data_IF_150412476085
#
_entry.id   IF_150412476085
#
_cell.length_a   1.000
_cell.length_b   1.000
_cell.length_c   1.000
_cell.angle_alpha   90.00
_cell.angle_beta   90.00
_cell.angle_gamma   90.00
#
_symmetry.space_group_name_H-M   'P 1'
#
loop_
_entity.id
_entity.type
_entity.pdbx_description
1 polymer ?
#
# COMPACT_ATOMS: atom_id res chain seq x y z
N UNK A 1 10.49 4.18 -22.53
CA UNK A 1 9.19 2.92 -22.14
C UNK A 1 9.37 1.70 -22.18
N UNK A 2 8.85 1.19 -21.33
CA UNK A 2 9.45 -0.24 -20.65
C UNK A 2 8.60 -1.00 -21.63
N UNK A 3 9.06 -2.25 -22.39
CA UNK A 3 8.42 -2.91 -23.50
C UNK A 3 8.15 -3.94 -22.70
N UNK A 4 7.95 -4.09 -22.04
CA UNK A 4 7.96 -5.31 -20.47
C UNK A 4 6.21 -5.21 -19.97
N UNK A 5 5.44 -5.96 -20.47
CA UNK A 5 4.20 -6.30 -20.14
C UNK A 5 3.52 -6.87 -18.81
N UNK A 6 4.75 -7.26 -18.05
CA UNK A 6 4.94 -7.64 -16.76
C UNK A 6 4.86 -6.33 -15.89
N UNK A 7 5.90 -5.51 -16.55
CA UNK A 7 6.02 -3.98 -15.84
C UNK A 7 5.11 -3.31 -15.85
N UNK A 8 4.26 -3.09 -16.40
CA UNK A 8 2.76 -2.43 -17.11
C UNK A 8 1.75 -3.29 -15.68
N UNK A 9 2.43 -4.22 -15.81
CA UNK A 9 0.96 -5.06 -14.85
C UNK A 9 1.69 -4.84 -13.34
N UNK A 10 2.68 -4.70 -12.53
CA UNK A 10 2.73 -4.07 -11.86
C UNK A 10 2.91 -2.72 -11.25
N UNK A 11 3.46 -1.73 -12.54
CA UNK A 11 2.37 -0.39 -12.44
C UNK A 11 1.17 0.06 -12.09
N UNK A 12 0.24 -0.84 -13.13
CA UNK A 12 -0.78 -0.81 -13.00
C UNK A 12 -1.79 -1.50 -11.39
N UNK A 13 -1.11 -2.37 -10.79
CA UNK A 13 -1.63 -2.70 -9.36
C UNK A 13 -1.19 -1.64 -8.64
N UNK A 14 0.03 -1.21 -8.51
CA UNK A 14 0.76 -0.05 -7.66
C UNK A 14 -0.41 1.23 -7.71
N UNK A 15 -0.99 1.39 -8.90
CA UNK A 15 -1.94 2.49 -9.02
C UNK A 15 -2.98 2.30 -8.52
N UNK A 16 -3.52 1.13 -8.52
CA UNK A 16 -5.07 1.06 -8.41
C UNK A 16 -4.78 0.67 -6.38
N UNK A 17 -3.80 0.45 -6.19
CA UNK A 17 -3.37 0.14 -4.61
C UNK A 17 -3.71 1.44 -4.29
N UNK A 18 -2.72 2.27 -4.70
CA UNK A 18 -3.03 4.11 -4.35
C UNK A 18 -4.18 4.61 -4.28
N UNK A 19 -4.82 4.39 -5.50
CA UNK A 19 -6.49 5.00 -5.50
C UNK A 19 -7.07 4.18 -4.45
N UNK A 20 -7.51 2.67 -4.22
CA UNK A 20 -7.83 2.63 -3.01
C UNK A 20 -7.87 2.77 -1.73
N UNK A 21 -6.34 3.35 -1.44
CA UNK A 21 -5.82 3.92 -0.35
C UNK A 21 -7.01 5.65 -0.05
N UNK A 22 -6.49 5.90 -1.35
CA UNK A 22 -7.12 7.63 -1.54
C UNK A 22 -8.47 7.16 -1.37
N UNK A 23 -9.07 6.75 -1.77
CA UNK A 23 -10.61 5.92 -1.96
C UNK A 23 -10.85 5.78 -0.06
N UNK A 24 -10.27 4.47 0.48
CA UNK A 24 -10.78 4.74 1.49
C UNK A 24 -10.60 5.69 2.37
N UNK A 25 -9.30 6.19 2.46
CA UNK A 25 -9.22 7.60 3.48
C UNK A 25 -10.30 8.82 3.07
N UNK A 26 -10.79 9.15 1.81
CA UNK A 26 -12.17 9.65 1.83
C UNK A 26 -13.67 9.59 1.77
N UNK A 27 -13.74 7.98 1.93
CA UNK A 27 -14.91 7.38 2.58
C UNK A 27 -14.86 7.68 4.52
N UNK A 28 -13.59 7.30 4.76
CA UNK A 28 -13.03 7.39 6.27
C UNK A 28 -13.32 8.82 6.73
N UNK A 29 -12.84 9.73 6.45
CA UNK A 29 -13.20 11.24 6.57
C UNK A 29 -14.79 11.69 6.70
N UNK A 30 -15.70 10.90 5.24
CA UNK A 30 -16.74 10.98 5.79
C UNK A 30 -17.96 10.68 6.17
N UNK A 31 -17.26 9.21 7.15
CA UNK A 31 -18.21 8.17 7.68
C UNK A 31 -17.99 8.81 9.40
N UNK A 32 -19.17 8.46 10.11
CA UNK A 32 -19.02 8.94 11.48
C UNK A 32 -18.49 7.35 12.16
N UNK A 33 -17.78 7.78 13.54
CA UNK A 33 -16.38 6.69 14.01
C UNK A 33 -17.19 6.34 15.20
N UNK A 34 -18.32 6.51 15.83
CA UNK A 34 -19.31 6.28 16.51
C UNK A 34 -19.87 5.29 16.87
N UNK A 35 -20.43 4.87 15.50
CA UNK A 35 -21.42 3.36 15.28
C UNK A 35 -21.07 2.18 16.34
N UNK A 36 -22.28 2.05 16.92
CA UNK A 36 -22.13 0.57 18.11
C UNK A 36 -20.91 -0.40 17.52
N UNK A 37 -20.80 -0.98 18.42
CA UNK A 37 -19.57 -2.13 17.68
C UNK A 37 -18.37 -2.00 17.18
N UNK A 38 -17.78 -0.85 16.91
CA UNK A 38 -15.95 -0.13 16.88
C UNK A 38 -15.52 -0.81 18.13
N UNK A 39 -14.10 -0.95 18.43
CA UNK A 39 -13.65 -0.83 19.10
C UNK A 39 -13.48 0.54 19.76
N UNK A 40 -13.29 0.26 21.24
CA UNK A 40 -12.62 1.57 22.17
C UNK A 40 -11.78 2.45 21.62
N UNK A 41 -11.65 3.17 21.35
CA UNK A 41 -10.35 4.12 20.41
C UNK A 41 -10.02 3.98 19.12
N UNK A 42 -11.26 3.36 17.91
CA UNK A 42 -10.95 2.89 16.72
C UNK A 42 -10.38 4.28 16.07
N UNK A 43 -10.77 5.25 16.05
CA UNK A 43 -10.72 6.48 15.56
C UNK A 43 -9.38 6.82 16.06
N UNK A 44 -8.93 6.78 17.38
CA UNK A 44 -7.59 7.18 17.90
C UNK A 44 -7.02 6.76 17.06
N UNK A 45 -6.33 5.28 16.85
CA UNK A 45 -6.16 4.13 16.31
C UNK A 45 -5.61 4.43 14.85
N UNK A 46 -6.69 4.46 13.61
CA UNK A 46 -6.44 4.97 12.65
C UNK A 46 -5.73 6.16 12.63
N UNK A 47 -6.15 7.05 12.98
CA UNK A 47 -5.98 8.90 12.94
C UNK A 47 -4.37 9.01 12.11
N UNK A 48 -3.50 8.32 12.97
CA UNK A 48 -1.80 7.87 12.50
C UNK A 48 -1.79 7.61 10.81
N UNK A 49 -2.48 6.65 10.70
CA UNK A 49 -1.96 5.93 9.42
C UNK A 49 -2.61 7.06 8.21
N UNK A 50 -3.33 7.81 8.09
CA UNK A 50 -3.33 8.66 7.16
C UNK A 50 -2.21 9.09 6.70
N UNK A 51 -1.01 9.76 8.18
CA UNK A 51 -0.25 10.46 7.03
C UNK A 51 0.73 8.92 6.59
N UNK A 52 1.20 8.08 7.04
CA UNK A 52 1.82 6.82 6.95
C UNK A 52 1.10 6.26 5.46
N UNK A 53 -0.27 5.90 4.93
CA UNK A 53 -0.70 5.54 3.52
C UNK A 53 -0.80 6.66 2.61
N UNK A 54 -0.82 7.84 3.29
CA UNK A 54 -0.80 8.86 2.11
C UNK A 54 0.61 9.21 1.70
N UNK A 55 2.00 8.91 2.32
CA UNK A 55 2.97 8.55 2.21
C UNK A 55 3.86 7.22 0.85
N UNK A 56 2.45 6.36 1.37
CA UNK A 56 3.00 4.96 1.02
C UNK A 56 2.13 5.34 -0.69
N UNK A 57 1.05 5.43 -0.90
CA UNK A 57 0.11 5.92 -2.32
C UNK A 57 1.34 6.89 -3.31
N UNK A 58 1.60 8.15 -2.32
CA UNK A 58 2.74 8.72 -3.60
C UNK A 58 3.45 8.09 -3.62
N UNK A 59 4.55 7.26 -3.20
CA UNK A 59 5.48 6.24 -3.18
C UNK A 59 5.28 5.10 -4.12
N UNK A 60 3.60 4.79 -3.86
CA UNK A 60 3.44 3.62 -5.29
C UNK A 60 2.82 4.42 -6.60
N UNK A 61 2.93 5.84 -6.42
CA UNK A 61 2.80 6.17 -7.81
C UNK A 61 3.69 6.57 -8.50
N UNK A 62 4.55 6.90 -7.90
CA UNK A 62 6.13 7.73 -8.71
C UNK A 62 6.70 6.24 -8.83
N UNK A 63 6.88 5.32 -8.29
CA UNK A 63 7.29 4.31 -8.66
C UNK A 63 7.00 3.62 -9.49
N UNK A 64 5.69 3.31 -10.25
CA UNK A 64 4.82 2.84 -10.96
C UNK A 64 5.41 4.10 -12.34
N UNK A 65 5.38 5.12 -12.18
CA UNK A 65 5.56 5.92 -12.86
C UNK A 65 6.99 5.69 -13.72
N UNK A 66 7.73 5.73 -13.14
CA UNK A 66 9.36 5.37 -12.85
C UNK A 66 9.84 4.43 -13.71
N UNK A 67 8.81 3.22 -12.95
CA UNK A 67 9.17 1.70 -14.05
C UNK A 67 8.38 1.56 -15.74
N UNK A 68 7.46 2.83 -15.85
CA UNK A 68 6.74 2.52 -16.95
C UNK A 68 7.38 3.55 -17.91
N UNK A 69 8.55 4.68 -17.65
CA UNK A 69 9.15 5.65 -18.10
C UNK A 69 10.49 4.88 -18.65
N UNK A 70 10.97 4.07 -17.61
CA UNK A 70 12.33 3.39 -17.84
C UNK A 70 13.32 4.87 -17.47
N UNK A 71 13.37 5.23 -16.67
CA UNK A 71 14.46 6.31 -15.98
C UNK A 71 15.35 6.20 -15.76
N UNK A 72 16.50 6.25 -16.57
CA UNK A 72 18.09 5.82 -15.79
C UNK A 72 18.11 6.68 -14.59
N UNK A 73 18.99 5.77 -13.35
CA UNK A 73 19.03 6.58 -12.84
C UNK A 73 20.07 7.43 -12.92
N UNK A 74 19.58 8.90 -12.18
CA UNK A 74 20.18 10.01 -12.07
C UNK A 74 21.80 9.62 -10.79
N UNK A 75 23.01 9.93 -11.23
CA UNK A 75 24.15 9.88 -10.30
C UNK A 75 23.58 9.76 -8.95
N UNK A 76 23.01 11.26 -8.25
CA UNK A 76 22.68 11.03 -7.20
C UNK A 76 21.77 9.99 -6.29
N UNK A 77 21.19 9.26 -7.60
CA UNK A 77 20.16 7.39 -7.06
C UNK A 77 21.21 6.57 -7.02
N UNK A 78 21.90 6.69 -7.86
CA UNK A 78 22.81 5.61 -7.57
C UNK A 78 23.16 5.30 -6.05
N UNK A 79 23.72 6.14 -5.52
CA UNK A 79 23.59 6.71 -4.00
C UNK A 79 23.07 5.58 -3.12
N UNK A 80 21.99 5.27 -3.75
CA UNK A 80 20.87 5.15 -2.80
C UNK A 80 20.10 3.68 -3.20
N UNK A 81 20.15 3.63 -4.76
CA UNK A 81 19.71 2.07 -5.42
C UNK A 81 20.79 1.52 -5.75
N UNK A 82 21.57 1.74 -5.77
CA UNK A 82 22.82 0.77 -6.18
C UNK A 82 22.95 1.21 -8.18
N UNK A 83 22.69 -0.09 -8.76
CA UNK A 83 22.88 0.17 -10.19
C UNK A 83 21.08 -0.29 -10.69
N UNK A 84 20.28 -0.43 -9.52
CA UNK A 84 19.04 -0.85 -9.83
C UNK A 84 18.30 0.64 -10.24
N UNK A 85 17.21 0.56 -11.27
CA UNK A 85 16.44 1.58 -11.34
C UNK A 85 15.40 1.82 -10.02
N UNK A 86 15.24 3.50 -10.13
CA UNK A 86 14.94 4.41 -9.33
C UNK A 86 13.59 3.80 -9.28
N UNK A 87 13.03 3.44 -9.82
CA UNK A 87 10.90 3.20 -9.94
C UNK A 87 11.16 1.20 -9.32
N UNK A 88 12.30 0.63 -9.39
CA UNK A 88 12.36 -0.72 -8.61
C UNK A 88 12.37 -0.55 -7.32
N UNK A 89 13.34 0.42 -7.14
CA UNK A 89 13.76 0.66 -5.63
C UNK A 89 12.73 1.19 -4.81
N UNK A 90 12.14 2.07 -5.80
CA UNK A 90 10.76 2.52 -5.04
C UNK A 90 9.75 1.73 -4.43
N UNK A 91 9.32 0.84 -5.78
CA UNK A 91 8.76 -0.68 -5.19
C UNK A 91 9.25 -1.81 -4.09
N UNK A 92 10.41 -1.39 -4.18
CA UNK A 92 11.02 -2.54 -2.72
C UNK A 92 10.55 -1.66 -1.80
N UNK A 93 10.79 -0.26 -1.38
CA UNK A 93 9.92 0.61 -0.08
C UNK A 93 8.91 0.55 0.17
N UNK A 94 8.14 0.84 -1.22
CA UNK A 94 6.24 0.35 -0.86
C UNK A 94 6.00 -0.62 -0.49
N UNK A 95 6.74 -1.57 -1.16
CA UNK A 95 6.71 -3.47 -0.60
C UNK A 95 6.78 -3.35 1.24
N UNK A 96 8.06 -2.97 1.44
CA UNK A 96 8.15 -2.71 2.93
C UNK A 96 7.32 -2.42 3.43
N UNK A 97 6.65 -1.15 3.48
CA UNK A 97 5.45 -0.22 3.66
C UNK A 97 4.14 -1.01 3.62
N UNK A 98 3.86 -1.83 2.83
CA UNK A 98 2.82 -2.83 2.16
C UNK A 98 2.61 -3.89 3.14
N UNK A 99 4.15 -4.46 3.54
CA UNK A 99 4.06 -5.30 4.26
C UNK A 99 3.86 -5.04 6.27
N UNK A 100 4.88 -4.23 6.16
CA UNK A 100 4.50 -3.28 7.64
C UNK A 100 2.99 -3.42 8.00
N UNK A 101 2.17 -2.40 7.05
CA UNK A 101 0.68 -2.30 7.28
C UNK A 101 -0.18 -3.25 7.27
N UNK A 102 0.21 -4.72 6.19
CA UNK A 102 -0.81 -5.02 6.05
C UNK A 102 -0.38 -6.31 7.79
N UNK A 103 0.50 -6.46 8.25
CA UNK A 103 0.62 -7.20 9.30
C UNK A 103 0.61 -6.65 10.45
N UNK A 104 -0.14 -4.88 10.86
CA UNK A 104 -0.43 -4.19 11.42
C UNK A 104 -2.08 -4.52 11.55
N UNK A 105 -2.72 -4.33 10.07
CA UNK A 105 -3.59 -4.72 10.23
C UNK A 105 -4.78 -5.99 10.59
N UNK A 106 -4.02 -7.28 9.88
CA UNK A 106 -3.84 -8.13 10.72
C UNK A 106 -3.79 -8.40 12.16
N UNK A 107 -2.61 -8.28 12.86
CA UNK A 107 -2.52 -7.96 14.05
C UNK A 107 -3.72 -7.06 14.90
N UNK A 108 -4.08 -6.18 14.64
CA UNK A 108 -5.22 -5.03 15.18
C UNK A 108 -6.82 -6.10 15.00
N UNK A 109 -7.05 -6.25 13.68
CA UNK A 109 -8.39 -6.59 13.16
C UNK A 109 -8.49 -8.41 13.97
N UNK A 110 -7.38 -9.24 13.93
CA UNK A 110 -7.58 -10.45 14.51
C UNK A 110 -7.91 -10.13 16.13
N UNK A 111 -6.90 -9.43 16.54
CA UNK A 111 -7.48 -8.85 17.96
C UNK A 111 -8.50 -8.53 18.39
N UNK A 112 -8.98 -7.19 17.83
CA UNK A 112 -10.53 -6.97 18.02
C UNK A 112 -11.79 -7.48 17.58
N UNK A 113 -11.60 -8.24 16.58
CA UNK A 113 -12.46 -9.38 15.91
C UNK A 113 -13.26 -8.51 14.80
N UNK A 114 -12.81 -7.49 14.21
CA UNK A 114 -13.27 -6.69 13.25
C UNK A 114 -13.55 -7.74 12.21
N UNK A 115 -12.51 -8.65 11.73
CA UNK A 115 -12.99 -9.69 10.75
C UNK A 115 -13.95 -10.57 10.91
N UNK A 116 -14.86 -10.21 12.19
CA UNK A 116 -15.91 -11.20 12.09
C UNK A 116 -17.54 -10.48 12.21
N UNK A 117 -17.17 -9.10 11.40
CA UNK A 117 -18.51 -7.96 11.04
C UNK A 117 -18.71 -8.76 9.81
N UNK A 118 -20.29 -8.68 9.55
CA UNK A 118 -20.60 -9.32 8.28
C UNK A 118 -19.80 -8.74 7.24
N UNK A 119 -20.30 -7.01 7.19
CA UNK A 119 -20.04 -6.67 5.98
C UNK A 119 -18.13 -5.65 6.03
N UNK A 120 -17.92 -5.36 7.19
CA UNK A 120 -16.94 -4.91 7.32
C UNK A 120 -15.70 -6.03 7.38
N UNK A 121 -15.93 -7.13 7.68
CA UNK A 121 -14.94 -8.49 8.05
C UNK A 121 -14.39 -8.99 6.65
N UNK A 122 -15.40 -8.85 5.57
CA UNK A 122 -14.82 -9.00 4.04
C UNK A 122 -14.14 -8.22 3.07
N UNK A 123 -14.57 -6.78 4.08
CA UNK A 123 -13.44 -5.54 3.72
C UNK A 123 -12.02 -5.78 3.68
N UNK A 124 -12.08 -5.77 5.30
CA UNK A 124 -10.88 -5.93 5.96
C UNK A 124 -9.94 -7.53 5.44
N UNK A 125 -10.63 -8.41 5.77
CA UNK A 125 -9.88 -9.68 4.97
C UNK A 125 -9.29 -9.04 3.47
N UNK A 126 -10.39 -8.66 3.06
CA UNK A 126 -9.51 -8.11 1.17
C UNK A 126 -8.68 -7.21 1.17
N UNK A 127 -8.65 -6.14 2.46
CA UNK A 127 -7.23 -4.87 2.34
C UNK A 127 -6.04 -5.80 2.57
N UNK A 128 -5.95 -6.67 4.06
CA UNK A 128 -5.09 -7.37 4.43
C UNK A 128 -4.30 -8.22 3.14
N UNK A 129 -5.50 -8.86 2.80
CA UNK A 129 -5.00 -9.83 1.83
C UNK A 129 -4.32 -9.31 0.28
N UNK A 130 -4.73 -8.07 -0.10
CA UNK A 130 -4.38 -7.30 -1.30
C UNK A 130 -3.18 -6.83 -0.47
N UNK A 131 -3.04 -6.06 0.17
CA UNK A 131 -2.05 -5.49 1.00
C UNK A 131 -0.72 -6.25 1.06
N UNK A 132 -1.08 -7.58 1.51
CA UNK A 132 0.12 -8.54 1.89
C UNK A 132 0.38 -9.47 0.83
N UNK A 133 -0.77 -9.84 -0.37
CA UNK A 133 0.00 -10.17 -1.88
C UNK A 133 0.56 -8.92 -2.48
N UNK A 134 0.29 -7.79 -2.67
CA UNK A 134 1.02 -7.03 -3.66
C UNK A 134 2.45 -6.62 -2.73
N UNK A 135 2.50 -6.80 -1.24
CA UNK A 135 3.59 -6.27 -0.73
C UNK A 135 5.19 -7.75 -1.54
N UNK A 136 4.36 -8.71 -1.21
CA UNK A 136 4.62 -10.39 -1.86
C UNK A 136 5.60 -10.20 -3.35
N UNK A 137 4.49 -9.54 -3.84
CA UNK A 137 4.70 -9.82 -5.51
C UNK A 137 5.68 -8.52 -6.01
N UNK A 138 5.42 -7.29 -5.13
CA UNK A 138 6.75 -6.73 -5.39
C UNK A 138 8.22 -7.06 -5.16
N UNK A 139 8.18 -7.87 -3.81
CA UNK A 139 9.45 -8.06 -3.30
C UNK A 139 9.97 -9.20 -4.06
N UNK A 140 9.28 -10.42 -4.67
CA UNK A 140 9.53 -11.34 -5.70
C UNK A 140 10.10 -10.55 -7.27
N UNK A 141 9.06 -9.70 -7.42
CA UNK A 141 9.65 -8.97 -8.69
C UNK A 141 11.07 -8.43 -8.73
N UNK A 142 11.30 -7.67 -7.93
CA UNK A 142 12.39 -6.96 -7.61
C UNK A 142 13.51 -7.10 -6.67
N UNK A 143 13.58 -8.16 -6.14
CA UNK A 143 14.53 -8.95 -5.18
C UNK A 143 15.62 -10.10 -6.59
#
# INVERSE_FOLDING_TARGET
MSDNPVTWVIAALEVITALGIAVYWIMWFRTPHDEPGLPDGYADHEAPFVFTDTILAVVLVVAAVLQVTDVPPASAARLVSGNRPVGESLGLIAAGMLLFLGILDLAYFARTGLFKREHEGIINTGVVIGTLTLAVVLIVRFV
#
